data_IF_196481263929
#
_entry.id   IF_196481263929
#
_cell.length_a   1.000
_cell.length_b   1.000
_cell.length_c   1.000
_cell.angle_alpha   90.00
_cell.angle_beta   90.00
_cell.angle_gamma   90.00
#
_symmetry.space_group_name_H-M   'P 1'
#
loop_
_entity.id
_entity.type
_entity.pdbx_description
1 polymer ?
#
# COMPACT_ATOMS: atom_id res chain seq x y z
N UNK A 1 10.28 9.64 -18.61
CA UNK A 1 11.26 9.19 -20.07
C UNK A 1 11.22 7.74 -19.38
N UNK A 2 12.26 6.73 -20.42
CA UNK A 2 12.19 5.37 -20.30
C UNK A 2 13.67 4.82 -20.97
N UNK A 3 14.24 3.67 -20.55
CA UNK A 3 14.96 3.28 -21.38
C UNK A 3 14.51 1.63 -22.16
N UNK A 4 15.56 1.70 -23.20
CA UNK A 4 14.77 0.88 -24.37
C UNK A 4 16.43 0.20 -24.97
N UNK A 5 16.19 -1.09 -25.50
CA UNK A 5 16.87 -1.64 -25.91
C UNK A 5 16.74 -2.29 -26.76
N UNK A 6 17.10 -1.49 -28.40
CA UNK A 6 17.44 -1.52 -29.74
C UNK A 6 16.03 -0.91 -29.95
N UNK A 7 15.91 -0.68 -31.73
CA UNK A 7 14.76 -0.01 -32.37
C UNK A 7 13.47 -0.71 -32.03
N UNK A 8 13.86 -2.22 -32.23
CA UNK A 8 12.10 -3.49 -32.48
C UNK A 8 12.33 -3.49 -34.09
N UNK A 9 13.25 -4.59 -34.20
CA UNK A 9 13.47 -4.65 -35.83
C UNK A 9 12.49 -6.12 -35.93
N UNK A 10 11.87 -6.20 -37.30
CA UNK A 10 11.28 -7.60 -37.70
C UNK A 10 10.03 -7.65 -36.21
N UNK A 11 9.30 -6.73 -35.98
CA UNK A 11 8.10 -7.09 -35.29
C UNK A 11 8.13 -7.35 -34.11
N UNK A 12 9.15 -7.67 -32.93
CA UNK A 12 9.57 -7.62 -31.45
C UNK A 12 9.48 -6.30 -30.83
N UNK A 13 8.61 -6.22 -30.12
CA UNK A 13 8.53 -5.16 -28.83
C UNK A 13 10.08 -4.95 -28.05
N UNK A 14 10.53 -3.71 -28.24
CA UNK A 14 12.16 -3.39 -27.60
C UNK A 14 12.17 -3.50 -26.21
N UNK A 15 12.67 -4.04 -25.43
CA UNK A 15 13.03 -4.19 -23.95
C UNK A 15 12.93 -3.05 -23.57
N UNK A 16 11.87 -2.32 -22.18
CA UNK A 16 12.10 -1.31 -21.99
C UNK A 16 12.03 -1.30 -20.58
N UNK A 17 12.49 -0.25 -19.98
CA UNK A 17 11.79 -0.14 -18.59
C UNK A 17 12.01 1.34 -18.05
N UNK A 18 11.09 1.60 -16.79
CA UNK A 18 10.31 3.01 -16.49
C UNK A 18 12.11 3.42 -16.12
N UNK A 19 12.06 4.85 -16.44
CA UNK A 19 13.02 5.56 -15.86
C UNK A 19 13.03 5.97 -13.97
N UNK A 20 13.83 6.29 -13.29
CA UNK A 20 13.88 6.38 -11.84
C UNK A 20 13.23 7.81 -11.90
N UNK A 21 12.24 7.63 -10.77
CA UNK A 21 11.50 8.92 -10.65
C UNK A 21 12.58 9.89 -9.70
N UNK A 22 13.16 11.13 -9.83
CA UNK A 22 14.09 11.95 -9.31
C UNK A 22 15.78 11.65 -9.66
N UNK A 23 15.88 10.80 -10.71
CA UNK A 23 17.41 10.57 -11.39
C UNK A 23 17.06 11.57 -12.10
N UNK A 24 18.74 11.90 -12.55
CA UNK A 24 19.17 12.99 -13.93
C UNK A 24 18.88 11.67 -15.39
N UNK A 25 19.34 12.21 -16.04
CA UNK A 25 19.48 10.75 -17.25
C UNK A 25 21.18 11.17 -17.56
N UNK A 26 21.90 11.93 -17.14
CA UNK A 26 23.33 12.18 -17.19
C UNK A 26 23.63 10.95 -16.03
N UNK A 27 22.92 10.66 -15.03
CA UNK A 27 23.61 10.19 -14.09
C UNK A 27 23.78 8.33 -14.09
N UNK A 28 23.28 7.89 -15.62
CA UNK A 28 22.68 6.73 -15.68
C UNK A 28 23.77 5.87 -16.64
N UNK A 29 24.87 5.77 -16.17
CA UNK A 29 25.49 4.80 -17.70
C UNK A 29 25.07 3.76 -17.98
N UNK A 30 25.68 3.24 -18.95
CA UNK A 30 25.28 1.78 -19.65
C UNK A 30 24.96 0.62 -18.79
N UNK A 31 25.96 0.13 -17.58
CA UNK A 31 25.57 -1.13 -17.12
C UNK A 31 24.12 -0.55 -15.86
N UNK A 32 23.98 0.70 -15.69
CA UNK A 32 23.13 1.07 -14.31
C UNK A 32 21.56 0.67 -15.49
N UNK A 33 21.95 1.30 -16.82
CA UNK A 33 20.63 1.08 -17.96
C UNK A 33 20.52 -0.47 -17.81
N UNK A 34 21.40 -1.11 -18.24
CA UNK A 34 21.01 -2.74 -18.62
C UNK A 34 20.53 -3.21 -17.39
N UNK A 35 20.95 -2.81 -16.19
CA UNK A 35 20.75 -3.34 -14.88
C UNK A 35 19.07 -3.22 -14.75
N UNK A 36 18.55 -1.77 -15.13
CA UNK A 36 17.40 -1.35 -15.06
C UNK A 36 16.25 -2.32 -16.19
N UNK A 37 16.98 -2.08 -17.06
CA UNK A 37 16.62 -3.49 -18.56
C UNK A 37 15.86 -4.93 -17.86
N UNK A 38 16.87 -5.11 -16.58
CA UNK A 38 16.33 -6.75 -16.28
C UNK A 38 15.53 -7.09 -15.53
N UNK A 39 14.52 -5.79 -15.08
CA UNK A 39 13.45 -6.06 -14.51
C UNK A 39 12.39 -6.43 -15.22
N UNK A 40 11.23 -6.87 -14.57
CA UNK A 40 10.92 -7.04 -13.31
C UNK A 40 12.02 -8.54 -12.98
N UNK A 41 12.70 -8.34 -11.39
CA UNK A 41 13.64 -9.50 -11.41
C UNK A 41 12.73 -10.88 -10.31
N UNK A 42 13.02 -11.96 -10.37
CA UNK A 42 12.52 -13.11 -10.21
C UNK A 42 13.28 -13.10 -8.44
N UNK A 43 12.55 -12.87 -7.25
CA UNK A 43 13.57 -12.63 -6.14
C UNK A 43 13.33 -14.11 -5.42
N UNK A 44 12.57 -15.12 -5.55
CA UNK A 44 12.27 -16.21 -5.23
C UNK A 44 10.58 -16.86 -5.61
N UNK A 45 10.24 -18.00 -5.25
CA UNK A 45 9.37 -18.26 -4.80
C UNK A 45 8.48 -18.65 -3.19
N UNK A 46 7.25 -17.98 -2.83
CA UNK A 46 6.80 -18.28 -1.90
C UNK A 46 6.36 -19.61 -1.18
N UNK A 47 6.69 -20.13 -0.06
CA UNK A 47 6.47 -21.52 0.39
C UNK A 47 5.65 -21.48 0.97
N UNK A 48 4.43 -20.42 1.13
CA UNK A 48 3.42 -20.75 2.10
C UNK A 48 2.14 -20.92 0.63
N UNK A 49 2.36 -20.00 -0.78
CA UNK A 49 1.29 -19.77 -1.73
C UNK A 49 2.15 -20.69 -2.76
N UNK A 50 3.33 -21.01 -3.33
CA UNK A 50 3.94 -21.32 -4.18
C UNK A 50 3.57 -20.63 -5.74
N UNK A 51 3.96 -19.15 -5.18
CA UNK A 51 3.39 -18.06 -5.45
C UNK A 51 4.67 -17.16 -5.96
N UNK A 52 5.00 -16.69 -7.45
CA UNK A 52 6.40 -16.15 -7.19
C UNK A 52 6.21 -14.92 -6.71
N UNK A 53 7.58 -14.25 -6.42
CA UNK A 53 7.62 -13.28 -6.10
C UNK A 53 8.69 -12.51 -7.12
N UNK A 54 7.92 -11.32 -7.27
CA UNK A 54 9.09 -11.13 -8.53
C UNK A 54 9.04 -8.94 -8.17
N UNK A 55 10.38 -8.68 -8.13
CA UNK A 55 11.04 -7.36 -7.82
C UNK A 55 10.72 -6.44 -9.53
N UNK A 56 10.57 -5.23 -9.07
CA UNK A 56 10.39 -4.25 -10.77
C UNK A 56 10.12 -2.58 -9.83
N UNK A 57 10.21 -2.08 -11.38
CA UNK A 57 10.28 0.00 -10.86
C UNK A 57 8.75 -0.51 -11.80
N UNK A 58 7.81 0.03 -10.92
CA UNK A 58 6.71 0.93 -11.40
C UNK A 58 6.16 2.56 -11.60
N UNK A 59 5.20 2.50 -11.76
CA UNK A 59 4.90 4.44 -12.01
C UNK A 59 4.76 4.90 -10.59
N UNK A 60 4.79 4.21 -9.39
CA UNK A 60 4.71 4.96 -8.41
C UNK A 60 6.30 4.41 -7.30
N UNK A 61 7.47 4.06 -8.14
CA UNK A 61 8.78 3.75 -7.87
C UNK A 61 8.77 2.08 -7.34
N UNK A 62 9.94 1.81 -6.73
CA UNK A 62 10.23 0.55 -7.00
C UNK A 62 9.28 -0.31 -5.87
N UNK A 63 8.99 -1.90 -6.15
CA UNK A 63 8.09 -2.99 -5.63
C UNK A 63 8.39 -3.99 -5.63
N UNK A 64 7.79 -5.00 -4.64
CA UNK A 64 7.55 -6.49 -5.04
C UNK A 64 6.19 -6.71 -5.38
N UNK A 65 6.33 -7.88 -5.81
CA UNK A 65 4.85 -8.64 -6.37
C UNK A 65 4.70 -9.71 -5.95
N UNK A 66 3.59 -10.01 -5.87
CA UNK A 66 3.13 -11.40 -5.63
C UNK A 66 1.90 -11.42 -5.86
N UNK A 67 1.22 -12.35 -7.35
CA UNK A 67 0.00 -12.66 -7.90
C UNK A 67 -0.35 -11.07 -8.23
N UNK A 68 -1.57 -10.85 -7.51
CA UNK A 68 -1.75 -9.49 -7.77
C UNK A 68 -1.42 -8.32 -6.66
N UNK A 69 -1.49 -8.25 -5.74
CA UNK A 69 -0.47 -7.79 -4.57
C UNK A 69 0.53 -7.37 -4.78
N UNK A 70 1.19 -5.72 -4.98
CA UNK A 70 2.28 -5.32 -4.81
C UNK A 70 2.59 -4.61 -3.52
N UNK A 71 3.73 -4.40 -2.89
CA UNK A 71 4.09 -3.84 -1.62
C UNK A 71 5.32 -3.06 -2.47
N UNK A 72 5.40 -1.27 -2.25
CA UNK A 72 6.48 -0.53 -2.35
C UNK A 72 7.29 -0.74 -2.06
N UNK A 73 8.86 -0.81 -1.72
CA UNK A 73 10.13 -0.67 -1.58
C UNK A 73 10.37 0.90 -1.30
N UNK A 74 11.26 1.14 -0.24
CA UNK A 74 11.69 2.22 0.13
C UNK A 74 13.12 2.64 -0.73
N UNK A 75 13.91 1.96 -0.52
CA UNK A 75 14.86 2.48 -1.78
C UNK A 75 14.96 1.91 -2.95
N UNK A 76 15.57 2.76 -4.21
CA UNK A 76 15.83 2.26 -5.42
C UNK A 76 16.44 1.08 -5.28
N UNK A 77 17.98 0.90 -4.75
CA UNK A 77 18.49 -0.18 -4.56
C UNK A 77 17.91 -1.54 -4.47
N UNK A 78 16.90 -1.81 -3.21
CA UNK A 78 16.05 -2.51 -2.98
C UNK A 78 15.46 -3.37 -3.97
N UNK A 79 15.38 -2.64 -5.20
CA UNK A 79 14.84 -3.79 -6.47
C UNK A 79 15.53 -4.55 -6.96
N UNK A 80 17.32 -4.93 -6.52
CA UNK A 80 17.80 -5.94 -6.46
C UNK A 80 18.36 -6.60 -5.72
N UNK A 81 18.27 -5.96 -4.91
CA UNK A 81 19.11 -6.70 -3.51
C UNK A 81 17.69 -7.24 -2.61
N UNK A 82 16.71 -7.08 -2.57
CA UNK A 82 15.54 -7.73 -1.73
C UNK A 82 15.58 -9.27 -1.43
N UNK A 83 15.62 -9.68 -0.18
CA UNK A 83 15.70 -10.84 -0.36
C UNK A 83 13.81 -11.35 -0.18
N UNK A 84 13.85 -13.09 -0.62
CA UNK A 84 12.06 -13.72 -0.54
C UNK A 84 11.83 -13.38 0.99
N UNK A 85 12.38 -13.48 2.20
CA UNK A 85 11.81 -13.49 3.25
C UNK A 85 10.76 -11.57 3.14
N UNK A 86 11.82 -10.61 3.14
CA UNK A 86 11.61 -9.20 3.14
C UNK A 86 10.57 -8.82 2.33
N UNK A 87 10.59 -9.57 1.20
CA UNK A 87 9.33 -9.10 -0.28
C UNK A 87 8.57 -9.93 0.56
N UNK A 88 8.26 -11.12 0.83
CA UNK A 88 6.55 -12.01 1.71
C UNK A 88 6.56 -10.98 2.54
N UNK A 89 6.99 -10.48 3.81
CA UNK A 89 6.71 -9.97 4.91
C UNK A 89 6.25 -8.47 4.18
N UNK A 90 6.83 -7.76 3.59
CA UNK A 90 6.10 -6.47 3.04
C UNK A 90 4.65 -7.13 2.40
N UNK A 91 4.54 -7.57 1.73
CA UNK A 91 3.30 -8.31 0.37
C UNK A 91 2.18 -8.33 1.95
N UNK A 92 2.68 -9.27 2.94
CA UNK A 92 1.67 -9.86 3.87
C UNK A 92 1.64 -8.34 4.96
N UNK A 93 1.90 -7.34 5.04
CA UNK A 93 1.94 -6.02 5.52
C UNK A 93 0.89 -5.48 4.88
N UNK A 94 1.39 -5.21 3.83
CA UNK A 94 0.20 -4.28 2.68
C UNK A 94 -1.01 -5.21 2.32
N UNK A 95 -1.48 -6.84 2.67
CA UNK A 95 -2.51 -7.54 2.51
C UNK A 95 -3.45 -6.87 3.80
N UNK A 96 -2.24 -6.90 5.05
CA UNK A 96 -3.46 -6.73 6.14
C UNK A 96 -3.46 -5.54 6.27
N UNK A 97 -3.15 -4.25 5.46
CA UNK A 97 -3.81 -3.01 5.22
C UNK A 97 -2.80 -2.01 6.23
N UNK A 98 -1.32 -2.45 6.58
CA UNK A 98 -0.16 -1.70 7.23
C UNK A 98 -0.76 -1.36 8.67
N UNK A 99 -1.48 -2.04 9.21
CA UNK A 99 -2.18 -1.73 10.89
C UNK A 99 -1.30 -2.76 11.73
N UNK A 100 -0.91 -2.38 12.74
CA UNK A 100 -0.79 -3.45 13.67
C UNK A 100 -2.47 -3.36 14.94
N UNK A 101 -2.38 -4.67 15.84
CA UNK A 101 -3.44 -3.83 16.40
C UNK A 101 -3.17 -3.23 18.11
N UNK A 102 -3.16 -2.07 18.43
CA UNK A 102 -2.72 -1.54 19.54
C UNK A 102 -3.67 -2.36 20.71
N UNK A 103 -4.49 -1.75 20.66
CA UNK A 103 -5.81 -2.41 21.83
C UNK A 103 -7.14 -3.10 21.42
N UNK A 104 -7.08 -3.53 22.01
CA UNK A 104 -9.01 -4.49 22.10
C UNK A 104 -9.82 -4.13 23.04
N UNK A 105 -11.25 -3.53 22.64
CA UNK A 105 -11.98 -2.59 23.60
C UNK A 105 -12.71 -3.51 24.01
N UNK A 106 -13.18 -4.50 22.81
CA UNK A 106 -14.51 -5.06 23.36
C UNK A 106 -15.73 -4.94 22.38
N UNK A 107 -16.64 -5.77 22.58
CA UNK A 107 -18.13 -5.38 22.05
C UNK A 107 -18.77 -3.76 22.52
N UNK A 108 -19.15 -2.94 21.17
CA UNK A 108 -19.74 -2.11 21.15
C UNK A 108 -21.32 -2.23 21.47
N UNK A 109 -21.34 -0.79 23.16
CA UNK A 109 -22.60 -1.48 24.02
C UNK A 109 -23.90 -1.75 23.13
N UNK A 110 -24.93 -0.42 21.90
CA UNK A 110 -25.46 -0.43 21.47
C UNK A 110 -25.31 -1.40 19.83
N UNK A 111 -24.17 -1.77 19.44
CA UNK A 111 -24.15 -2.54 18.28
C UNK A 111 -23.83 -3.86 18.20
N UNK A 112 -23.52 -4.44 19.32
CA UNK A 112 -22.43 -5.92 19.67
C UNK A 112 -21.43 -6.03 19.01
N UNK A 113 -20.69 -5.06 18.41
CA UNK A 113 -19.71 -4.93 17.20
C UNK A 113 -18.64 -4.87 17.74
N UNK A 114 -17.51 -5.77 17.61
CA UNK A 114 -16.10 -5.26 18.60
C UNK A 114 -15.40 -4.05 17.92
N UNK A 115 -15.03 -3.56 19.04
CA UNK A 115 -14.44 -2.02 18.71
C UNK A 115 -12.73 -2.34 18.94
N UNK A 116 -11.91 -1.99 18.44
CA UNK A 116 -10.30 -2.23 18.07
C UNK A 116 -9.39 -0.49 17.81
N UNK A 117 -9.06 -0.45 18.17
CA UNK A 117 -7.45 0.92 18.36
C UNK A 117 -6.46 -0.44 17.61
N UNK A 118 -6.58 0.24 16.42
CA UNK A 118 -5.23 0.13 15.15
C UNK A 118 -4.42 1.02 15.13
N UNK A 119 -3.52 0.61 14.74
CA UNK A 119 -2.24 1.51 14.67
C UNK A 119 -1.72 1.82 13.09
N UNK A 120 -2.46 2.75 12.44
CA UNK A 120 -2.17 2.58 10.67
C UNK A 120 -1.13 3.67 10.06
N UNK A 121 -1.35 3.67 8.76
CA UNK A 121 -0.26 4.41 8.14
C UNK A 121 -0.31 6.04 8.48
N UNK A 122 -1.21 6.52 9.09
CA UNK A 122 -1.63 8.28 9.77
C UNK A 122 -1.63 7.85 10.61
N UNK A 123 -1.22 7.18 11.23
CA UNK A 123 -1.30 7.26 13.21
C UNK A 123 -2.08 6.58 13.31
N UNK A 124 -2.75 6.39 15.10
CA UNK A 124 -3.87 5.27 15.53
C UNK A 124 -4.89 5.74 15.00
N UNK A 125 -5.77 4.91 15.16
CA UNK A 125 -7.19 4.59 14.93
C UNK A 125 -8.00 3.72 15.48
N UNK A 126 -9.39 4.07 15.71
CA UNK A 126 -10.48 3.34 16.28
C UNK A 126 -11.12 3.00 14.92
N UNK A 127 -11.75 1.00 15.22
CA UNK A 127 -12.34 0.39 13.94
C UNK A 127 -13.41 -0.51 14.90
N UNK A 128 -14.59 -0.19 14.08
CA UNK A 128 -15.45 -1.58 14.47
C UNK A 128 -15.95 -2.54 13.13
N UNK A 129 -14.87 -2.40 12.69
CA UNK A 129 -14.39 -2.76 11.16
C UNK A 129 -15.33 -2.66 10.00
N UNK A 130 -16.49 -1.50 10.41
CA UNK A 130 -17.45 -0.94 9.30
C UNK A 130 -16.90 0.70 9.30
N UNK A 131 -16.41 0.93 10.28
CA UNK A 131 -16.26 2.65 10.76
C UNK A 131 -15.13 2.56 11.25
N UNK A 132 -14.10 3.87 10.44
CA UNK A 132 -13.34 3.95 11.06
C UNK A 132 -13.01 5.31 11.56
N UNK A 133 -12.25 5.36 12.90
CA UNK A 133 -11.91 6.86 13.53
C UNK A 133 -10.73 7.44 13.67
N UNK A 134 -9.90 8.37 13.11
CA UNK A 134 -8.43 8.56 13.73
C UNK A 134 -8.32 9.10 14.79
N UNK A 135 -7.99 8.93 15.83
CA UNK A 135 -7.03 9.29 16.93
C UNK A 135 -6.52 10.80 16.71
N UNK A 136 -6.82 11.44 17.52
CA UNK A 136 -5.86 13.19 17.34
C UNK A 136 -4.56 12.81 18.25
N UNK A 137 -3.65 13.71 17.73
CA UNK A 137 -2.30 14.11 18.30
C UNK A 137 -2.49 13.80 20.04
N UNK A 138 -2.76 14.78 20.59
CA UNK A 138 -3.22 14.81 21.67
C UNK A 138 -3.87 13.40 22.62
N UNK A 139 -4.47 12.61 21.78
CA UNK A 139 -5.21 11.56 22.40
C UNK A 139 -4.37 9.92 22.69
N UNK A 140 -4.32 9.42 23.46
CA UNK A 140 -3.48 8.36 23.80
C UNK A 140 -4.19 6.76 23.57
N UNK A 141 -3.68 6.42 22.95
CA UNK A 141 -4.25 4.83 22.16
C UNK A 141 -4.32 3.97 23.45
N UNK A 142 -3.84 4.32 24.82
CA UNK A 142 -3.57 3.09 26.06
C UNK A 142 -4.71 3.90 26.79
N UNK A 143 -5.31 5.09 26.84
CA UNK A 143 -5.87 5.80 27.53
C UNK A 143 -7.55 5.83 27.26
N UNK A 144 -7.25 5.73 26.18
CA UNK A 144 -9.06 5.61 24.96
C UNK A 144 -9.69 4.83 26.43
N UNK A 145 -11.37 5.53 26.32
CA UNK A 145 -11.97 4.85 26.95
C UNK A 145 -13.25 3.94 26.09
N UNK A 146 -13.65 3.38 26.37
CA UNK A 146 -14.43 2.68 25.36
C UNK A 146 -15.99 3.35 25.01
N UNK A 147 -16.60 4.50 25.64
CA UNK A 147 -17.29 5.22 25.81
C UNK A 147 -16.84 6.35 24.16
N UNK A 148 -15.61 7.26 24.56
CA UNK A 148 -15.01 7.81 23.33
C UNK A 148 -14.53 7.33 22.47
N UNK A 149 -14.32 6.02 22.28
CA UNK A 149 -14.28 5.51 21.16
C UNK A 149 -15.30 5.10 20.54
N UNK A 150 -16.80 4.74 21.24
CA UNK A 150 -18.25 4.70 20.73
C UNK A 150 -18.42 5.98 20.19
N UNK A 151 -18.31 7.15 20.66
CA UNK A 151 -18.68 8.34 19.89
C UNK A 151 -17.79 8.36 18.29
N UNK A 152 -16.33 8.20 18.86
CA UNK A 152 -15.70 8.92 17.58
C UNK A 152 -16.33 7.95 16.38
N UNK A 153 -16.27 6.58 16.46
CA UNK A 153 -17.02 5.38 15.69
C UNK A 153 -18.48 6.26 14.90
N UNK A 154 -19.20 6.73 16.01
CA UNK A 154 -21.05 7.04 15.64
C UNK A 154 -20.29 8.75 14.55
N UNK A 155 -19.56 9.40 14.95
CA UNK A 155 -19.43 10.82 14.37
C UNK A 155 -18.38 9.85 12.91
N UNK A 156 -17.39 9.32 13.03
CA UNK A 156 -17.01 8.51 12.12
C UNK A 156 -18.02 8.17 11.18
N UNK A 157 -19.44 7.58 11.21
CA UNK A 157 -20.14 6.84 10.61
C UNK A 157 -21.04 7.61 9.72
N UNK A 158 -21.37 8.71 10.67
CA UNK A 158 -22.27 10.13 10.27
C UNK A 158 -21.13 10.72 8.69
N UNK A 159 -19.90 10.95 9.39
CA UNK A 159 -19.52 11.48 8.31
C UNK A 159 -18.98 10.56 6.61
N UNK A 160 -19.34 9.41 7.01
CA UNK A 160 -19.09 8.45 5.88
C UNK A 160 -20.40 8.55 5.09
N UNK A 161 -21.55 8.16 5.88
CA UNK A 161 -22.96 8.91 5.36
C UNK A 161 -23.37 9.98 4.53
N UNK A 162 -22.82 11.17 5.01
CA UNK A 162 -22.95 12.48 4.50
C UNK A 162 -21.93 12.59 3.63
N UNK A 163 -20.74 12.34 3.36
CA UNK A 163 -19.77 11.93 2.17
C UNK A 163 -20.45 11.26 1.04
N UNK A 164 -21.23 10.28 1.08
CA UNK A 164 -21.71 8.98 0.30
C UNK A 164 -23.21 9.50 -0.58
N UNK A 165 -23.86 10.64 0.22
CA UNK A 165 -25.05 11.82 -0.14
C UNK A 165 -24.44 12.58 -0.79
N UNK A 166 -23.38 13.24 -0.78
CA UNK A 166 -22.61 14.17 -1.52
C UNK A 166 -22.13 13.94 -2.56
N UNK A 167 -21.27 12.49 -2.56
CA UNK A 167 -21.08 12.10 -4.28
C UNK A 167 -22.23 11.79 -4.57
N UNK A 168 -23.45 10.83 -4.53
CA UNK A 168 -24.29 10.88 -5.44
C UNK A 168 -25.09 12.23 -5.98
N UNK A 169 -25.04 13.02 -5.10
CA UNK A 169 -25.69 14.11 -5.73
C UNK A 169 -24.48 15.20 -7.16
N UNK A 170 -23.44 14.76 -7.47
CA UNK A 170 -22.10 15.30 -7.88
C UNK A 170 -22.43 14.52 -9.18
N UNK A 171 -22.91 13.02 -9.05
CA UNK A 171 -23.23 12.20 -10.23
C UNK A 171 -24.70 12.45 -11.15
N UNK A 172 -25.08 13.36 -10.36
CA UNK A 172 -26.45 13.57 -10.70
C UNK A 172 -26.82 14.94 -11.65
N UNK A 173 -25.63 15.34 -12.13
CA UNK A 173 -25.49 16.82 -12.67
C UNK A 173 -24.93 16.66 -14.00
N UNK A 174 -25.10 16.20 -14.87
CA UNK A 174 -25.02 16.05 -16.75
C UNK A 174 -25.67 14.73 -17.33
N UNK A 175 -26.93 15.80 -17.52
CA UNK A 175 -27.63 15.61 -19.23
C UNK A 175 -28.36 17.23 -19.45
#
# INVERSE_FOLDING_TARGET
PYLQLGDGEDGEKPKRSSFPKGRKLEDVDLAEALLLLSLPRLVGVDADTGEEVVAGLGRFGPFVRRGKVFASLANHDDMFTVGIEEAVSLIEQKKKGGHTVLRELGAHPKTGIDVRILSGRYGPYVTDGTANASLRKDMDAEELTMEEAVEMIEQAAIRKKSRKKKSRRKGRKTK
#
